data_IF_464470449265
#
_entry.id   IF_464470449265
#
_cell.length_a   1.000
_cell.length_b   1.000
_cell.length_c   1.000
_cell.angle_alpha   90.00
_cell.angle_beta   90.00
_cell.angle_gamma   90.00
#
_symmetry.space_group_name_H-M   'P 1'
#
loop_
_entity.id
_entity.type
_entity.pdbx_description
1 polymer ?
#
# COMPACT_ATOMS: atom_id res chain seq x y z
N UNK A 1 -3.94 -10.96 -13.47
CA UNK A 1 -4.70 -11.48 -14.62
C UNK A 1 -4.79 -10.45 -15.50
N UNK A 2 -3.26 -10.40 -16.21
CA UNK A 2 -4.11 -9.29 -17.95
C UNK A 2 -4.87 -9.40 -18.34
N UNK A 3 -5.74 -8.86 -18.45
CA UNK A 3 -7.42 -8.20 -19.01
C UNK A 3 -6.68 -7.60 -20.44
N UNK A 4 -6.64 -8.49 -21.31
CA UNK A 4 -6.16 -9.32 -22.83
C UNK A 4 -7.55 -8.72 -23.79
N UNK A 5 -8.52 -8.38 -23.16
CA UNK A 5 -10.08 -8.34 -23.91
C UNK A 5 -10.17 -7.03 -24.79
N UNK A 6 -11.09 -6.92 -25.28
CA UNK A 6 -11.31 -5.53 -25.88
C UNK A 6 -12.64 -4.74 -24.98
N UNK A 7 -12.31 -3.53 -24.83
CA UNK A 7 -12.78 -2.88 -24.22
C UNK A 7 -13.85 -1.97 -25.22
N UNK A 8 -14.80 -1.75 -23.83
CA UNK A 8 -16.24 -0.42 -24.07
C UNK A 8 -15.09 0.89 -25.44
N UNK A 9 -16.22 1.05 -26.33
CA UNK A 9 -15.99 2.04 -26.86
C UNK A 9 -14.08 2.74 -27.27
N UNK A 10 -13.50 1.76 -27.93
CA UNK A 10 -12.31 1.82 -27.88
C UNK A 10 -11.19 2.14 -26.90
N UNK A 11 -11.86 2.32 -25.55
CA UNK A 11 -11.28 2.51 -24.86
C UNK A 11 -9.65 1.72 -24.47
N UNK A 12 -8.59 2.14 -23.86
CA UNK A 12 -7.43 1.22 -23.71
C UNK A 12 -7.17 2.03 -21.65
N UNK A 13 -6.75 1.02 -21.45
CA UNK A 13 -6.26 1.32 -20.31
C UNK A 13 -5.53 2.64 -19.43
N UNK A 14 -4.85 3.10 -20.50
CA UNK A 14 -3.49 4.12 -20.93
C UNK A 14 -4.73 5.28 -21.08
N UNK A 15 -5.26 5.25 -21.00
CA UNK A 15 -6.42 6.42 -21.39
C UNK A 15 -6.75 7.02 -19.98
N UNK A 16 -6.83 6.34 -18.87
CA UNK A 16 -7.16 6.77 -17.44
C UNK A 16 -6.05 8.21 -17.26
N UNK A 17 -4.75 7.46 -16.99
CA UNK A 17 -3.75 8.30 -16.63
C UNK A 17 -3.78 9.61 -17.40
N UNK A 18 -3.80 9.50 -19.13
CA UNK A 18 -3.73 10.83 -19.76
C UNK A 18 -4.98 11.51 -19.81
N UNK A 19 -6.25 10.90 -19.47
CA UNK A 19 -7.53 11.99 -19.49
C UNK A 19 -6.88 12.67 -17.77
N UNK A 20 -6.80 11.89 -16.80
CA UNK A 20 -6.76 12.97 -15.73
C UNK A 20 -5.45 13.73 -15.22
N UNK A 21 -4.78 13.73 -16.27
CA UNK A 21 -3.40 14.77 -16.60
C UNK A 21 -3.74 15.87 -17.18
N UNK A 22 -5.10 15.50 -17.85
CA UNK A 22 -5.35 16.52 -19.65
C UNK A 22 -6.61 17.44 -18.84
N UNK A 23 -7.03 16.78 -18.23
CA UNK A 23 -8.67 17.63 -17.47
C UNK A 23 -8.28 18.03 -15.79
N UNK A 24 -8.38 18.92 -15.55
CA UNK A 24 -8.84 19.37 -14.25
C UNK A 24 -10.59 19.55 -13.51
N UNK A 25 -10.71 19.55 -12.50
CA UNK A 25 -12.09 19.36 -11.93
C UNK A 25 -12.98 20.05 -13.00
N UNK A 26 -14.07 19.26 -13.51
CA UNK A 26 -15.38 19.78 -14.47
C UNK A 26 -16.11 20.43 -13.71
N UNK A 27 -16.81 21.74 -14.21
CA UNK A 27 -18.14 22.28 -13.47
C UNK A 27 -19.34 21.16 -13.26
N UNK A 28 -20.22 21.22 -12.19
CA UNK A 28 -21.04 20.82 -12.24
C UNK A 28 -22.14 21.44 -12.90
N UNK A 29 -22.92 20.57 -13.15
CA UNK A 29 -24.18 20.68 -14.03
C UNK A 29 -25.27 20.58 -13.12
N UNK A 30 -26.08 21.36 -12.87
CA UNK A 30 -27.59 21.36 -12.19
C UNK A 30 -28.68 20.81 -12.62
N UNK A 31 -29.35 19.85 -11.82
CA UNK A 31 -30.28 18.65 -12.34
C UNK A 31 -31.37 19.17 -11.03
N UNK A 32 -32.56 18.77 -11.86
CA UNK A 32 -33.79 18.69 -10.90
C UNK A 32 -34.15 17.78 -10.31
N UNK A 33 -34.57 16.92 -9.76
CA UNK A 33 -34.42 15.72 -8.65
C UNK A 33 -36.19 15.41 -8.97
N UNK A 34 -37.23 16.16 -9.38
CA UNK A 34 -38.37 16.03 -10.00
C UNK A 34 -38.58 16.02 -11.06
N UNK A 35 -37.49 16.24 -11.82
CA UNK A 35 -37.62 16.10 -13.53
C UNK A 35 -36.77 14.87 -13.71
N UNK A 36 -36.87 13.88 -13.00
CA UNK A 36 -36.77 12.23 -13.49
C UNK A 36 -37.34 11.63 -13.33
N UNK A 37 -37.52 10.23 -13.81
CA UNK A 37 -37.92 9.46 -14.72
C UNK A 37 -38.70 8.87 -13.02
N UNK A 38 -40.33 8.53 -13.15
CA UNK A 38 -40.95 7.87 -12.25
C UNK A 38 -40.40 6.80 -11.23
N UNK A 39 -40.02 6.64 -10.34
CA UNK A 39 -39.13 5.88 -9.65
C UNK A 39 -37.53 5.56 -10.15
N UNK A 40 -36.80 6.97 -10.65
CA UNK A 40 -35.16 6.87 -10.42
C UNK A 40 -34.96 7.77 -9.17
N UNK A 41 -34.09 7.72 -8.39
CA UNK A 41 -33.50 8.70 -7.97
C UNK A 41 -31.99 8.62 -7.73
N UNK A 42 -31.51 10.13 -8.50
CA UNK A 42 -30.02 10.14 -8.32
C UNK A 42 -29.39 10.17 -6.98
N UNK A 43 -28.85 9.46 -6.97
CA UNK A 43 -27.94 9.69 -5.38
C UNK A 43 -26.31 9.78 -5.56
N UNK A 44 -26.03 10.59 -4.62
CA UNK A 44 -24.41 11.43 -4.31
C UNK A 44 -23.72 9.97 -4.44
N UNK A 45 -22.74 9.96 -5.71
CA UNK A 45 -21.58 8.68 -5.64
C UNK A 45 -20.87 8.75 -4.35
N UNK A 46 -20.40 9.43 -3.32
CA UNK A 46 -19.92 9.02 -2.01
C UNK A 46 -20.72 9.29 -0.70
N UNK A 47 -21.68 9.43 -0.72
CA UNK A 47 -22.67 9.48 0.95
C UNK A 47 -23.83 8.95 0.46
N UNK A 48 -24.10 8.82 -0.65
CA UNK A 48 -26.03 8.04 -1.02
C UNK A 48 -27.02 8.61 -0.56
N UNK A 49 -26.83 10.10 -0.17
CA UNK A 49 -28.01 11.28 -0.39
C UNK A 49 -28.60 11.45 -1.66
N UNK A 50 -29.54 12.56 -1.48
CA UNK A 50 -29.99 12.83 -2.84
C UNK A 50 -29.19 13.82 -2.93
N UNK A 51 -29.20 13.62 -4.54
CA UNK A 51 -28.35 14.89 -5.28
C UNK A 51 -28.82 15.52 -6.61
N UNK A 52 -28.47 16.96 -6.69
CA UNK A 52 -28.94 17.74 -7.49
C UNK A 52 -27.77 18.30 -8.30
N UNK A 53 -26.73 18.02 -8.32
CA UNK A 53 -25.23 18.30 -9.14
C UNK A 53 -25.25 16.90 -10.01
N UNK A 54 -24.80 17.12 -10.89
CA UNK A 54 -24.51 16.00 -12.10
C UNK A 54 -22.53 16.79 -12.61
N UNK A 55 -21.70 15.25 -12.39
CA UNK A 55 -20.59 15.78 -13.70
C UNK A 55 -20.71 15.94 -14.58
N UNK A 56 -19.88 17.23 -15.25
CA UNK A 56 -20.23 17.83 -16.72
C UNK A 56 -19.85 17.14 -18.03
N UNK A 57 -18.65 16.32 -17.42
CA UNK A 57 -18.10 15.69 -18.61
C UNK A 57 -18.52 14.12 -19.00
N UNK A 58 -18.87 13.08 -17.32
CA UNK A 58 -19.59 11.67 -18.26
C UNK A 58 -21.14 12.23 -18.08
N UNK A 59 -21.51 12.88 -17.58
CA UNK A 59 -23.31 13.37 -16.85
C UNK A 59 -24.09 11.78 -16.67
N UNK A 60 -23.40 11.10 -15.95
CA UNK A 60 -23.38 9.77 -15.26
C UNK A 60 -23.42 9.62 -13.73
N UNK A 61 -22.32 10.54 -13.17
CA UNK A 61 -22.02 10.63 -12.12
C UNK A 61 -22.51 12.04 -11.11
N UNK A 62 -23.28 11.75 -9.92
CA UNK A 62 -23.99 12.78 -9.55
C UNK A 62 -23.57 13.24 -7.76
N UNK A 63 -23.71 14.30 -7.77
CA UNK A 63 -23.09 14.53 -6.13
C UNK A 63 -24.45 15.75 -5.35
N UNK A 64 -24.03 15.54 -4.02
CA UNK A 64 -25.46 16.16 -3.44
C UNK A 64 -24.28 17.58 -3.15
N UNK A 65 -23.54 18.00 -3.17
CA UNK A 65 -22.18 19.25 -3.10
C UNK A 65 -21.03 19.06 -3.89
N UNK A 66 -20.50 20.36 -4.13
CA UNK A 66 -19.44 20.25 -4.59
C UNK A 66 -18.06 19.86 -4.07
N UNK A 67 -18.34 19.58 -2.39
CA UNK A 67 -17.07 18.91 -1.72
C UNK A 67 -17.03 17.60 -1.82
N UNK A 68 -17.87 17.19 -2.34
CA UNK A 68 -17.92 15.61 -2.60
C UNK A 68 -17.57 14.94 -3.96
N UNK A 69 -18.01 15.50 -4.84
CA UNK A 69 -17.20 15.85 -6.20
C UNK A 69 -15.59 16.19 -6.31
N UNK A 70 -15.18 17.24 -5.91
CA UNK A 70 -13.67 16.96 -5.64
C UNK A 70 -12.93 16.37 -4.87
N UNK A 71 -13.76 15.92 -3.97
CA UNK A 71 -12.88 14.64 -3.29
C UNK A 71 -13.54 13.36 -4.53
N UNK A 72 -14.61 12.95 -5.19
CA UNK A 72 -14.34 12.06 -5.83
C UNK A 72 -13.15 12.54 -7.05
N UNK A 73 -13.20 13.29 -7.53
CA UNK A 73 -12.61 13.94 -8.90
C UNK A 73 -10.96 13.57 -8.07
N UNK A 74 -10.55 13.87 -7.41
CA UNK A 74 -8.87 13.92 -6.57
C UNK A 74 -8.65 12.67 -6.06
N UNK A 75 -9.90 11.79 -5.79
CA UNK A 75 -9.57 10.42 -5.20
C UNK A 75 -9.64 9.33 -6.73
N UNK A 76 -10.28 9.12 -7.52
CA UNK A 76 -10.27 8.40 -8.64
C UNK A 76 -11.17 8.61 -9.66
N UNK A 77 -12.50 10.03 -9.82
CA UNK A 77 -13.53 10.12 -10.93
C UNK A 77 -12.57 10.56 -12.39
N UNK A 78 -11.17 11.47 -11.48
CA UNK A 78 -10.79 12.08 -12.97
C UNK A 78 -9.85 10.75 -13.92
N UNK A 79 -10.07 9.63 -13.39
CA UNK A 79 -9.14 8.24 -13.85
C UNK A 79 -10.00 7.41 -14.29
N UNK A 80 -11.61 7.57 -14.20
CA UNK A 80 -12.39 6.61 -14.66
C UNK A 80 -14.03 7.49 -15.09
N UNK A 81 -13.83 8.54 -14.92
CA UNK A 81 -14.70 9.45 -15.26
C UNK A 81 -15.11 9.05 -17.72
N UNK A 82 -14.25 8.93 -18.59
CA UNK A 82 -14.55 8.38 -19.53
C UNK A 82 -15.16 6.58 -19.37
N UNK A 83 -14.99 6.24 -18.49
CA UNK A 83 -15.25 4.55 -18.32
C UNK A 83 -16.74 4.77 -17.67
N UNK A 84 -17.00 5.14 -17.22
CA UNK A 84 -18.48 5.84 -16.76
C UNK A 84 -19.02 6.05 -17.23
N UNK A 85 -19.14 7.22 -18.84
CA UNK A 85 -19.59 7.36 -19.29
C UNK A 85 -20.13 6.72 -20.54
N UNK A 86 -19.06 5.75 -20.95
CA UNK A 86 -19.41 4.67 -21.63
C UNK A 86 -20.05 3.23 -21.16
N UNK A 87 -19.76 2.93 -19.64
CA UNK A 87 -20.58 2.04 -19.11
C UNK A 87 -22.24 2.19 -18.47
N UNK A 88 -22.26 3.36 -18.65
CA UNK A 88 -23.31 4.25 -17.70
C UNK A 88 -24.52 4.93 -18.96
N UNK A 89 -23.82 4.26 -20.43
CA UNK A 89 -24.37 5.08 -21.45
C UNK A 89 -25.77 4.43 -21.97
N UNK A 90 -27.24 4.41 -22.04
CA UNK A 90 -27.72 3.58 -22.93
C UNK A 90 -27.59 2.76 -23.40
N UNK A 91 -27.34 1.10 -23.83
CA UNK A 91 -26.88 0.56 -24.67
C UNK A 91 -27.36 0.53 -25.99
N UNK A 92 -26.66 0.54 -27.31
CA UNK A 92 -27.03 0.63 -28.35
C UNK A 92 -28.13 -0.94 -28.77
N UNK A 93 -28.96 -0.51 -29.93
CA UNK A 93 -29.45 -1.53 -30.31
C UNK A 93 -29.00 -2.68 -30.72
N UNK A 94 -28.53 -3.74 -30.53
CA UNK A 94 -28.07 -4.98 -31.51
C UNK A 94 -28.73 -5.65 -32.04
N UNK A 95 -28.67 -5.99 -33.16
CA UNK A 95 -29.42 -7.25 -33.93
C UNK A 95 -28.79 -8.51 -33.89
N UNK A 96 -27.74 -8.97 -33.92
CA UNK A 96 -27.38 -10.24 -33.53
C UNK A 96 -26.77 -10.77 -31.98
N UNK A 97 -27.34 -11.84 -31.86
CA UNK A 97 -26.84 -12.97 -31.11
C UNK A 97 -24.98 -12.66 -30.75
N UNK A 98 -24.09 -12.38 -31.61
CA UNK A 98 -22.85 -12.85 -31.27
C UNK A 98 -22.42 -11.15 -31.20
N UNK A 99 -22.89 -10.30 -31.70
CA UNK A 99 -23.30 -8.80 -31.97
C UNK A 99 -23.13 -8.17 -29.71
N UNK A 100 -24.37 -8.97 -29.29
CA UNK A 100 -24.68 -9.10 -27.76
C UNK A 100 -23.94 -9.86 -26.92
N UNK A 101 -23.45 -10.79 -27.53
CA UNK A 101 -22.40 -11.58 -26.19
C UNK A 101 -20.87 -10.97 -26.26
N UNK A 102 -20.30 -10.10 -27.39
CA UNK A 102 -19.60 -9.73 -27.67
C UNK A 102 -19.38 -8.34 -26.82
N UNK A 103 -20.08 -7.46 -27.08
CA UNK A 103 -20.81 -6.02 -25.63
C UNK A 103 -20.67 -6.74 -24.66
N UNK A 104 -21.53 -8.10 -24.25
CA UNK A 104 -21.11 -8.30 -22.82
C UNK A 104 -19.87 -8.58 -22.24
N UNK A 105 -19.37 -9.04 -23.19
CA UNK A 105 -17.49 -9.56 -22.42
C UNK A 105 -16.90 -8.12 -22.74
N UNK A 106 -17.13 -6.76 -23.61
CA UNK A 106 -16.42 -5.96 -23.42
C UNK A 106 -17.12 -4.74 -22.31
N UNK A 107 -18.28 -4.79 -21.78
CA UNK A 107 -18.71 -4.77 -20.38
C UNK A 107 -18.14 -5.20 -19.66
N UNK A 108 -18.04 -6.31 -19.23
CA UNK A 108 -17.88 -7.05 -18.08
C UNK A 108 -15.93 -6.90 -17.94
N UNK A 109 -15.15 -6.55 -19.29
CA UNK A 109 -13.37 -6.28 -19.25
C UNK A 109 -13.84 -4.99 -18.85
N UNK A 110 -14.57 -3.99 -19.06
CA UNK A 110 -14.12 -2.93 -18.95
C UNK A 110 -14.34 -2.32 -17.35
N UNK A 111 -15.58 -3.06 -16.99
CA UNK A 111 -15.59 -2.97 -15.19
C UNK A 111 -14.33 -3.64 -14.66
N UNK A 112 -13.99 -4.66 -15.09
CA UNK A 112 -12.48 -5.48 -14.41
C UNK A 112 -11.22 -3.85 -14.37
N UNK A 113 -11.16 -3.44 -15.59
CA UNK A 113 -10.36 -2.31 -15.71
C UNK A 113 -10.55 -1.22 -14.29
N UNK A 114 -11.56 -0.74 -14.67
CA UNK A 114 -12.21 0.41 -13.49
C UNK A 114 -11.59 -0.05 -12.33
N UNK A 115 -12.63 -1.15 -12.21
CA UNK A 115 -12.44 -2.22 -11.03
C UNK A 115 -10.87 -2.00 -10.28
N UNK A 116 -9.25 -2.50 -10.92
CA UNK A 116 -8.32 -2.51 -11.27
C UNK A 116 -7.75 -0.96 -10.84
N UNK A 117 -8.34 0.31 -11.13
CA UNK A 117 -7.91 1.47 -11.23
C UNK A 117 -8.14 1.86 -9.92
N UNK A 118 -9.54 1.63 -9.32
CA UNK A 118 -10.20 2.08 -7.93
C UNK A 118 -9.43 1.12 -7.03
N UNK A 119 -8.98 0.17 -7.00
CA UNK A 119 -7.82 -0.48 -6.38
C UNK A 119 -6.61 0.23 -6.09
N UNK A 120 -6.06 0.34 -7.46
CA UNK A 120 -4.89 0.89 -7.47
C UNK A 120 -4.73 2.29 -6.28
N UNK A 121 -5.67 3.41 -7.28
CA UNK A 121 -5.67 4.29 -6.63
C UNK A 121 -5.66 4.62 -4.59
N UNK A 122 -7.12 3.70 -4.50
CA UNK A 122 -7.27 3.54 -3.30
C UNK A 122 -5.81 3.41 -2.12
N UNK A 123 -5.15 2.28 -2.74
CA UNK A 123 -3.99 1.51 -2.39
C UNK A 123 -3.03 2.80 -2.37
N UNK A 124 -2.58 3.35 -3.28
CA UNK A 124 -2.11 4.85 -3.09
C UNK A 124 -1.95 5.88 -2.22
N UNK A 125 -3.27 6.21 -2.16
CA UNK A 125 -3.83 7.41 -1.81
C UNK A 125 -3.69 6.75 -0.05
N UNK A 126 -4.04 5.12 0.02
CA UNK A 126 -2.92 4.88 1.85
C UNK A 126 -1.70 5.03 1.99
N UNK A 127 -0.82 4.81 1.58
CA UNK A 127 0.58 4.74 1.19
C UNK A 127 0.67 6.61 0.97
N UNK A 128 0.18 7.33 0.57
CA UNK A 128 0.58 8.93 1.00
C UNK A 128 -0.05 9.74 2.24
N UNK A 129 -0.88 8.67 2.80
CA UNK A 129 -1.35 8.84 4.03
C UNK A 129 -3.09 9.65 3.90
N UNK A 130 -3.54 9.50 3.24
CA UNK A 130 -4.89 10.25 2.43
C UNK A 130 -5.98 9.15 2.84
N UNK A 131 -6.48 9.13 3.97
CA UNK A 131 -7.64 7.93 4.02
C UNK A 131 -9.00 8.61 3.40
N UNK A 132 -9.03 10.27 3.41
CA UNK A 132 -10.32 10.62 2.48
C UNK A 132 -10.44 10.59 1.34
N UNK A 133 -9.23 10.84 0.66
CA UNK A 133 -9.43 9.96 -0.70
C UNK A 133 -9.07 8.68 -0.72
N UNK A 134 -8.58 8.05 -0.23
CA UNK A 134 -8.72 6.50 -0.48
C UNK A 134 -9.92 5.46 -0.61
N UNK A 135 -11.13 6.54 0.79
CA UNK A 135 -12.16 5.90 1.05
C UNK A 135 -13.02 5.92 -0.31
N UNK A 136 -13.45 7.31 -1.39
CA UNK A 136 -13.92 6.94 -2.90
C UNK A 136 -13.91 5.70 -3.58
N UNK A 137 -12.24 5.76 -3.86
CA UNK A 137 -11.90 5.06 -4.56
C UNK A 137 -12.29 3.49 -4.17
N UNK A 138 -12.03 3.17 -2.97
CA UNK A 138 -12.73 2.16 -2.26
C UNK A 138 -14.11 1.53 -2.36
N UNK A 139 -14.94 2.66 -2.71
CA UNK A 139 -16.05 2.33 -2.48
C UNK A 139 -16.60 1.95 -4.02
N UNK A 140 -16.23 2.79 -5.45
CA UNK A 140 -16.17 2.50 -6.86
C UNK A 140 -15.45 1.38 -6.73
N UNK A 141 -14.36 0.48 -5.81
CA UNK A 141 -13.78 -0.85 -6.62
C UNK A 141 -14.81 -1.95 -5.73
N UNK A 142 -15.70 -1.55 -4.38
CA UNK A 142 -16.63 -2.57 -3.82
C UNK A 142 -17.71 -2.26 -5.01
N UNK A 143 -18.14 -1.47 -5.17
CA UNK A 143 -19.28 -1.63 -6.68
C UNK A 143 -19.20 -2.21 -7.43
N UNK A 144 -17.78 -1.94 -8.30
CA UNK A 144 -17.23 -2.79 -9.30
C UNK A 144 -17.14 -4.35 -9.10
N UNK A 145 -16.72 -4.75 -8.39
CA UNK A 145 -16.61 -5.75 -7.35
C UNK A 145 -17.83 -6.50 -7.57
N UNK A 146 -18.69 -6.17 -7.09
CA UNK A 146 -20.24 -6.36 -6.61
C UNK A 146 -21.03 -6.90 -8.17
N UNK A 147 -20.59 -5.53 -8.88
CA UNK A 147 -21.59 -6.06 -10.20
C UNK A 147 -20.89 -6.90 -11.25
N UNK A 148 -19.29 -7.07 -11.01
CA UNK A 148 -18.97 -7.95 -12.07
C UNK A 148 -18.81 -9.75 -11.23
N UNK A 149 -18.72 -9.60 -9.96
CA UNK A 149 -18.60 -11.22 -9.63
C UNK A 149 -19.51 -11.51 -8.46
N UNK A 150 -20.59 -10.31 -8.24
CA UNK A 150 -21.77 -11.05 -7.34
C UNK A 150 -21.49 -10.75 -5.61
N UNK A 151 -22.21 -10.16 -4.82
CA UNK A 151 -21.69 -9.96 -3.25
C UNK A 151 -21.73 -11.01 -2.56
N UNK A 152 -21.53 -12.43 -3.03
CA UNK A 152 -20.65 -13.36 -2.06
C UNK A 152 -19.39 -13.93 -2.88
N UNK A 153 -18.60 -12.97 -3.82
CA UNK A 153 -17.37 -13.51 -4.54
C UNK A 153 -16.32 -12.94 -3.74
N UNK A 154 -14.94 -13.66 -3.52
CA UNK A 154 -13.98 -13.51 -3.26
C UNK A 154 -13.45 -12.22 -3.47
N UNK A 155 -13.71 -12.00 -4.75
CA UNK A 155 -13.20 -10.76 -5.43
C UNK A 155 -13.75 -9.35 -4.74
N UNK A 156 -14.42 -9.12 -3.51
CA UNK A 156 -15.15 -8.40 -2.88
C UNK A 156 -13.99 -8.12 -1.98
N UNK A 157 -13.52 -8.98 -1.25
CA UNK A 157 -12.52 -8.93 0.34
C UNK A 157 -11.77 -8.16 0.43
N UNK A 158 -11.09 -7.96 -1.23
CA UNK A 158 -9.64 -6.91 -1.15
C UNK A 158 -10.42 -5.38 -0.47
N UNK A 159 -11.46 -5.18 -1.76
CA UNK A 159 -12.08 -3.87 -1.43
C UNK A 159 -12.55 -3.19 -0.47
N UNK A 160 -13.19 -4.43 0.39
CA UNK A 160 -13.51 -4.00 1.72
C UNK A 160 -12.29 -3.81 2.83
N UNK A 161 -11.22 -4.32 2.55
CA UNK A 161 -10.05 -4.43 3.70
C UNK A 161 -9.20 -3.12 3.09
N UNK A 162 -9.27 -2.75 2.27
CA UNK A 162 -8.68 -1.24 1.36
C UNK A 162 -9.89 0.10 2.08
N UNK A 163 -11.10 -0.66 2.07
CA UNK A 163 -12.26 0.48 2.83
C UNK A 163 -11.76 0.48 4.28
N UNK A 164 -11.37 -0.64 5.27
CA UNK A 164 -11.44 -0.93 6.47
C UNK A 164 -10.50 -0.15 6.88
N UNK A 165 -8.90 0.00 5.74
CA UNK A 165 -7.95 0.55 6.10
C UNK A 165 -7.81 2.22 6.22
N UNK A 166 -8.95 2.61 5.11
CA UNK A 166 -9.11 4.29 4.97
C UNK A 166 -10.09 4.61 6.39
N UNK A 167 -11.05 4.11 6.52
CA UNK A 167 -11.55 4.16 8.00
C UNK A 167 -11.08 4.01 9.31
N UNK A 168 -10.36 2.93 9.27
CA UNK A 168 -9.17 2.97 11.05
C UNK A 168 -8.11 4.47 10.78
N UNK A 169 -7.82 4.79 9.78
CA UNK A 169 -6.84 5.93 9.37
C UNK A 169 -7.71 7.13 9.15
N UNK A 170 -9.07 6.99 9.37
CA UNK A 170 -10.10 7.98 9.49
C UNK A 170 -10.73 7.81 10.75
N UNK A 171 -10.09 7.11 11.64
CA UNK A 171 -10.61 6.70 13.26
C UNK A 171 -11.99 6.70 13.02
N UNK A 172 -12.57 6.14 12.21
CA UNK A 172 -14.08 6.01 11.58
C UNK A 172 -14.35 4.34 12.16
N UNK A 173 -14.24 3.98 13.77
CA UNK A 173 -13.98 2.63 13.50
C UNK A 173 -15.34 1.41 13.45
N UNK A 174 -16.45 2.33 13.48
CA UNK A 174 -17.60 1.07 13.21
C UNK A 174 -17.82 1.02 12.03
N UNK A 175 -17.42 1.87 11.13
CA UNK A 175 -17.94 1.37 9.52
C UNK A 175 -16.46 0.56 8.86
N UNK A 176 -15.42 0.64 9.93
CA UNK A 176 -14.05 0.00 9.50
C UNK A 176 -14.38 -1.79 9.74
N UNK A 177 -15.11 -2.05 11.05
CA UNK A 177 -15.52 -3.31 11.47
C UNK A 177 -16.76 -3.46 10.74
N UNK A 178 -18.27 -2.63 10.21
CA UNK A 178 -18.66 -3.73 9.18
C UNK A 178 -18.38 -4.14 8.23
N UNK A 179 -17.11 -3.65 6.91
CA UNK A 179 -16.60 -3.82 6.62
C UNK A 179 -15.49 -4.93 6.67
N UNK A 180 -14.57 -5.19 8.14
CA UNK A 180 -13.85 -6.10 8.11
C UNK A 180 -15.13 -7.58 8.50
N UNK A 181 -15.91 -7.11 9.25
CA UNK A 181 -17.61 -8.35 9.34
C UNK A 181 -17.74 -9.03 7.68
N UNK A 182 -18.60 -8.24 7.06
CA UNK A 182 -18.78 -8.29 5.12
C UNK A 182 -17.47 -9.16 4.38
N UNK A 183 -16.32 -8.93 4.83
CA UNK A 183 -15.45 -9.69 4.09
C UNK A 183 -14.97 -10.75 5.05
N UNK A 184 -15.03 -10.94 6.51
CA UNK A 184 -15.07 -12.07 7.08
C UNK A 184 -16.41 -13.08 6.80
N UNK A 185 -17.64 -12.58 6.44
CA UNK A 185 -18.08 -13.17 6.22
C UNK A 185 -18.40 -14.09 4.49
N UNK A 186 -17.43 -13.68 3.42
CA UNK A 186 -16.88 -13.88 2.77
C UNK A 186 -16.21 -15.59 2.59
N UNK A 187 -15.01 -15.15 3.29
CA UNK A 187 -14.27 -15.66 3.77
C UNK A 187 -14.80 -17.03 4.54
N UNK A 188 -15.21 -16.90 5.28
CA UNK A 188 -16.18 -18.14 5.90
C UNK A 188 -16.86 -19.32 5.18
N UNK A 189 -17.50 -18.22 4.01
CA UNK A 189 -18.29 -18.91 2.74
C UNK A 189 -17.16 -19.75 1.79
N UNK A 190 -15.80 -19.41 1.99
CA UNK A 190 -14.76 -19.79 1.27
C UNK A 190 -13.37 -20.19 1.80
N UNK A 191 -14.35 -21.68 2.35
CA UNK A 191 -12.86 -21.98 3.34
C UNK A 191 -11.27 -22.44 2.50
N UNK A 192 -11.76 -22.47 1.42
CA UNK A 192 -10.12 -22.91 0.68
C UNK A 192 -9.93 -21.45 -0.08
N UNK A 193 -9.99 -20.33 0.46
CA UNK A 193 -9.52 -18.73 0.01
C UNK A 193 -7.93 -19.01 0.75
N UNK A 194 -7.39 -18.03 -0.34
CA UNK A 194 -6.08 -18.06 0.04
C UNK A 194 -5.24 -17.26 1.46
N UNK A 195 -4.59 -17.76 2.19
CA UNK A 195 -3.44 -17.53 3.14
C UNK A 195 -3.55 -16.12 3.29
N UNK A 196 -3.19 -15.48 2.11
CA UNK A 196 -2.82 -14.32 2.12
C UNK A 196 -4.04 -13.30 2.04
N UNK A 197 -5.32 -13.90 1.83
CA UNK A 197 -6.51 -13.20 1.82
C UNK A 197 -6.82 -12.70 3.56
N UNK A 198 -6.74 -14.23 4.42
CA UNK A 198 -7.00 -14.60 5.33
C UNK A 198 -5.87 -13.14 6.39
N UNK A 199 -4.66 -13.54 5.85
CA UNK A 199 -3.98 -13.00 7.08
C UNK A 199 -3.80 -11.50 6.48
N UNK A 200 -4.19 -10.86 5.51
CA UNK A 200 -4.82 -9.31 5.20
C UNK A 200 -5.96 -8.69 6.30
N UNK A 201 -6.65 -10.24 5.74
CA UNK A 201 -8.57 -9.99 6.79
C UNK A 201 -8.13 -9.43 8.63
N UNK A 202 -7.01 -10.54 9.32
CA UNK A 202 -6.42 -11.17 9.98
C UNK A 202 -5.73 -9.08 10.92
N UNK A 203 -4.58 -9.01 9.92
CA UNK A 203 -3.64 -8.15 10.28
C UNK A 203 -4.70 -6.80 10.28
N UNK A 204 -5.71 -6.74 9.37
CA UNK A 204 -6.74 -5.29 9.59
C UNK A 204 -7.73 -5.54 10.76
N UNK A 205 -8.05 -6.89 10.92
CA UNK A 205 -8.46 -6.54 12.34
C UNK A 205 -7.99 -6.03 13.80
N UNK A 206 -6.19 -7.40 13.50
CA UNK A 206 -5.86 -6.26 15.00
C UNK A 206 -5.03 -4.82 14.50
N UNK A 207 -4.72 -4.27 13.20
CA UNK A 207 -4.79 -2.56 13.48
C UNK A 207 -6.31 -1.82 13.86
N UNK A 208 -7.37 -2.71 13.71
CA UNK A 208 -8.65 -1.57 14.48
C UNK A 208 -8.77 -2.11 15.92
N UNK A 209 -8.32 -3.12 16.24
CA UNK A 209 -8.40 -3.26 17.88
C UNK A 209 -7.11 -2.65 18.45
N UNK A 210 -5.88 -2.89 17.68
CA UNK A 210 -4.89 -1.66 18.38
C UNK A 210 -5.68 -0.19 18.47
N UNK A 211 -5.99 0.55 17.56
CA UNK A 211 -6.58 1.90 17.42
C UNK A 211 -7.95 1.83 18.59
N UNK A 212 -8.45 0.82 18.79
CA UNK A 212 -9.45 0.95 19.83
C UNK A 212 -9.05 0.64 21.03
N UNK A 213 -7.57 0.39 21.39
CA UNK A 213 -6.72 0.05 22.87
C UNK A 213 -7.58 -1.00 22.91
N UNK A 214 -8.15 -2.06 22.68
CA UNK A 214 -8.59 -3.41 22.49
C UNK A 214 -7.26 -4.70 22.33
N UNK A 215 -6.12 -3.83 23.15
CA UNK A 215 -4.76 -4.97 22.86
C UNK A 215 -5.07 -6.35 22.87
N UNK A 216 -5.98 -7.14 23.90
CA UNK A 216 -5.53 -8.53 23.65
C UNK A 216 -6.30 -9.27 22.37
N UNK A 217 -7.32 -7.97 22.18
CA UNK A 217 -8.46 -8.75 20.75
C UNK A 217 -7.85 -8.26 19.30
N UNK A 218 -6.48 -7.32 20.01
CA UNK A 218 -5.70 -6.75 18.52
C UNK A 218 -4.09 -8.20 18.24
N UNK A 219 -3.81 -8.38 19.89
CA UNK A 219 -2.43 -9.68 19.72
C UNK A 219 -3.22 -10.66 18.80
N UNK A 220 -4.53 -10.87 19.19
CA UNK A 220 -4.94 -12.48 18.72
C UNK A 220 -5.06 -12.40 17.23
N UNK A 221 -5.47 -11.69 16.59
CA UNK A 221 -5.67 -11.08 15.46
C UNK A 221 -4.13 -11.00 14.53
N UNK A 222 -3.40 -10.45 15.14
CA UNK A 222 -1.93 -9.93 14.32
C UNK A 222 -1.46 -11.59 14.87
N UNK A 223 -1.15 -12.51 15.81
CA UNK A 223 -1.35 -13.94 15.72
C UNK A 223 -1.86 -14.57 14.64
N UNK A 224 -3.08 -14.21 14.58
CA UNK A 224 -3.80 -14.86 13.03
C UNK A 224 -2.86 -14.90 11.58
N UNK A 225 -2.63 -13.47 11.59
CA UNK A 225 -2.09 -13.01 10.58
C UNK A 225 -0.65 -13.32 9.84
N UNK A 226 0.39 -13.52 11.39
CA UNK A 226 1.49 -14.18 11.46
C UNK A 226 1.19 -15.72 10.99
N UNK A 227 0.90 -16.58 11.05
CA UNK A 227 0.13 -18.04 10.88
C UNK A 227 0.18 -17.86 10.03
N UNK A 228 -0.73 -17.15 9.31
CA UNK A 228 -1.43 -17.55 7.61
C UNK A 228 -0.33 -17.04 6.76
N UNK A 229 0.58 -16.43 7.14
CA UNK A 229 1.46 -15.79 6.83
C UNK A 229 2.97 -16.65 6.35
N UNK A 230 3.04 -17.53 7.28
CA UNK A 230 3.85 -18.37 7.72
C UNK A 230 3.85 -19.73 7.23
N UNK A 231 2.39 -19.84 7.27
CA UNK A 231 1.87 -21.01 6.18
C UNK A 231 2.05 -20.86 4.75
N UNK A 232 2.37 -19.11 4.36
CA UNK A 232 2.46 -19.43 3.14
C UNK A 232 3.98 -19.24 2.42
N UNK A 233 4.44 -18.35 3.71
CA UNK A 233 5.66 -18.10 2.95
C UNK A 233 7.26 -18.64 3.92
N UNK A 234 6.68 -19.22 4.97
CA UNK A 234 7.17 -19.78 6.23
C UNK A 234 7.40 -18.65 7.48
N UNK A 235 8.19 -19.09 8.57
CA UNK A 235 7.95 -18.55 9.72
C UNK A 235 9.21 -17.00 9.84
N UNK A 236 9.93 -17.31 9.07
CA UNK A 236 11.36 -16.68 8.91
C UNK A 236 11.53 -15.85 7.63
N UNK A 237 10.37 -15.51 6.78
CA UNK A 237 10.04 -14.59 5.99
C UNK A 237 10.00 -13.32 6.01
N UNK A 238 10.50 -12.25 6.02
CA UNK A 238 10.04 -10.69 5.60
C UNK A 238 9.01 -10.62 5.66
N UNK A 239 7.64 -11.16 4.92
CA UNK A 239 6.21 -10.59 5.24
C UNK A 239 5.86 -11.45 6.47
N UNK A 240 6.54 -12.30 7.01
CA UNK A 240 5.92 -12.99 8.54
C UNK A 240 6.34 -11.93 9.46
N UNK A 241 7.19 -11.45 9.29
CA UNK A 241 8.13 -10.51 10.12
C UNK A 241 6.88 -9.14 10.44
N UNK A 242 5.62 -8.58 9.54
CA UNK A 242 4.83 -7.40 9.52
C UNK A 242 4.03 -8.06 10.72
N UNK A 243 3.36 -8.83 10.92
CA UNK A 243 2.46 -9.31 11.96
C UNK A 243 3.59 -9.24 13.27
N UNK A 244 4.72 -9.63 13.97
CA UNK A 244 5.26 -9.74 14.95
C UNK A 244 5.74 -8.10 15.43
N UNK A 245 6.18 -7.03 14.00
CA UNK A 245 6.17 -5.71 14.41
C UNK A 245 5.07 -5.08 14.41
N UNK A 246 4.31 -5.25 14.21
CA UNK A 246 2.60 -5.07 14.69
C UNK A 246 2.14 -5.23 15.89
N UNK A 247 2.60 -6.59 16.77
CA UNK A 247 1.82 -6.98 17.93
C UNK A 247 3.17 -6.24 18.30
N UNK A 248 4.42 -6.35 18.28
CA UNK A 248 5.57 -4.98 19.00
C UNK A 248 4.76 -3.85 19.50
N UNK A 249 4.57 -2.83 18.44
CA UNK A 249 3.67 -1.81 18.35
C UNK A 249 2.71 -1.88 19.91
N UNK A 250 1.81 -2.49 19.64
CA UNK A 250 0.52 -3.13 20.70
C UNK A 250 1.35 -3.76 22.04
N UNK A 251 2.03 -4.10 21.91
CA UNK A 251 2.71 -4.19 23.58
C UNK A 251 3.39 -3.20 23.95
N UNK A 252 4.18 -2.64 22.92
CA UNK A 252 4.30 -0.86 23.74
C UNK A 252 3.25 -0.12 24.07
N UNK A 253 2.57 -0.52 23.35
CA UNK A 253 1.11 0.40 23.76
C UNK A 253 0.07 -0.03 25.22
N UNK A 254 0.61 -0.99 25.36
CA UNK A 254 -0.07 -1.89 26.35
C UNK A 254 0.54 -1.77 27.59
N UNK A 255 2.06 -1.15 27.35
CA UNK A 255 3.24 -1.19 28.50
C UNK A 255 3.89 -2.17 29.20
N UNK A 256 4.08 -3.58 27.85
CA UNK A 256 4.69 -4.10 27.70
C UNK A 256 5.98 -4.43 26.95
N UNK A 257 6.73 -3.44 27.97
CA UNK A 257 8.41 -3.53 27.01
C UNK A 257 8.77 -4.66 26.35
N UNK A 258 9.26 -5.30 27.84
CA UNK A 258 9.86 -6.59 27.44
C UNK A 258 9.25 -7.66 26.38
N UNK A 259 7.92 -8.08 25.99
CA UNK A 259 7.29 -8.26 24.95
C UNK A 259 7.34 -7.66 23.78
N UNK A 260 7.68 -6.45 23.65
CA UNK A 260 7.63 -5.54 22.36
C UNK A 260 9.48 -5.96 21.97
N UNK A 261 10.57 -5.45 22.93
CA UNK A 261 11.51 -6.21 22.80
C UNK A 261 12.00 -7.50 22.13
N UNK A 262 11.56 -8.43 22.59
CA UNK A 262 11.22 -9.82 22.07
C UNK A 262 10.94 -9.99 21.02
N UNK A 263 9.74 -9.43 20.36
CA UNK A 263 8.96 -8.96 19.07
C UNK A 263 10.30 -8.22 17.93
N UNK A 264 10.51 -7.48 18.42
CA UNK A 264 11.46 -7.12 17.51
C UNK A 264 12.67 -7.31 17.69
N UNK A 265 13.54 -7.64 18.82
CA UNK A 265 14.16 -9.07 18.06
C UNK A 265 13.87 -9.90 17.12
N UNK A 266 13.06 -10.44 17.11
CA UNK A 266 12.87 -11.74 16.01
C UNK A 266 12.34 -11.16 14.81
N UNK A 267 11.77 -9.86 15.06
CA UNK A 267 12.12 -9.26 13.66
C UNK A 267 13.53 -9.25 12.94
N UNK A 268 14.37 -8.16 13.36
CA UNK A 268 15.35 -8.17 12.78
C UNK A 268 16.05 -9.73 12.74
N UNK A 269 16.02 -10.64 13.65
CA UNK A 269 16.51 -11.77 13.38
C UNK A 269 16.27 -12.45 11.47
N UNK A 270 14.76 -11.94 11.30
CA UNK A 270 14.72 -11.88 10.17
C UNK A 270 15.32 -11.49 8.91
N UNK A 271 15.29 -10.05 9.78
CA UNK A 271 15.41 -8.82 8.09
C UNK A 271 17.32 -8.65 8.11
N UNK A 272 18.12 -9.34 8.91
CA UNK A 272 19.53 -8.54 9.02
C UNK A 272 19.80 -10.25 8.17
N UNK A 273 19.74 -11.57 8.18
CA UNK A 273 20.00 -12.26 7.40
C UNK A 273 20.00 -12.31 5.62
N UNK A 274 18.45 -12.41 6.18
CA UNK A 274 18.28 -11.34 4.86
C UNK A 274 18.82 -10.43 3.90
N UNK A 275 18.80 -9.39 4.51
CA UNK A 275 20.05 -7.81 4.09
C UNK A 275 20.80 -8.33 3.41
N UNK A 276 21.86 -8.99 4.82
CA UNK A 276 23.53 -9.64 4.47
C UNK A 276 23.60 -10.47 3.25
N UNK A 277 22.44 -11.10 3.04
CA UNK A 277 22.76 -11.83 1.75
C UNK A 277 22.06 -11.83 0.16
N UNK A 278 21.32 -9.99 0.50
CA UNK A 278 21.17 -8.84 -0.67
C UNK A 278 22.75 -8.18 -1.21
N UNK A 279 23.11 -8.28 -0.25
CA UNK A 279 24.89 -7.66 0.14
C UNK A 279 25.90 -8.11 -0.81
N UNK A 280 25.69 -9.14 -0.26
CA UNK A 280 26.66 -10.29 -0.34
C UNK A 280 27.90 -10.35 -1.23
N UNK A 281 27.06 -10.57 -2.64
CA UNK A 281 27.65 -9.86 -4.06
C UNK A 281 28.87 -8.88 -4.23
N UNK A 282 28.57 -7.58 -3.46
CA UNK A 282 28.95 -6.50 -3.62
C UNK A 282 30.46 -6.72 -3.03
N UNK A 283 30.82 -7.64 -2.20
CA UNK A 283 31.96 -8.04 -1.25
C UNK A 283 32.63 -8.14 -2.62
N UNK A 284 32.50 -9.03 -3.59
CA UNK A 284 33.16 -9.72 -4.73
C UNK A 284 33.48 -8.72 -6.08
N UNK A 285 32.84 -7.51 -5.66
CA UNK A 285 32.31 -6.56 -6.82
C UNK A 285 31.48 -6.72 -7.87
N UNK A 286 30.79 -7.64 -7.26
CA UNK A 286 29.38 -7.42 -7.67
C UNK A 286 27.96 -6.51 -7.53
N UNK A 287 26.79 -6.41 -7.83
CA UNK A 287 26.13 -5.92 -7.51
C UNK A 287 24.65 -6.37 -6.61
N UNK A 288 24.14 -5.29 -5.79
CA UNK A 288 22.98 -5.49 -4.71
C UNK A 288 22.01 -6.52 -5.56
N UNK A 289 21.89 -7.97 -4.97
CA UNK A 289 21.03 -8.99 -5.51
C UNK A 289 19.45 -9.10 -4.86
N UNK A 290 18.54 -8.35 -5.38
CA UNK A 290 17.74 -8.78 -4.21
C UNK A 290 16.60 -9.93 -5.47
N UNK A 291 15.24 -10.25 -4.54
CA UNK A 291 14.26 -11.05 -4.71
C UNK A 291 13.67 -10.32 -5.93
N UNK A 292 13.14 -11.75 -7.17
CA UNK A 292 11.48 -10.54 -7.27
C UNK A 292 10.69 -10.26 -7.59
N UNK A 293 10.35 -10.43 -6.03
CA UNK A 293 9.00 -9.69 -5.39
C UNK A 293 9.57 -8.40 -4.33
N UNK A 294 10.90 -8.14 -4.50
CA UNK A 294 11.50 -6.62 -3.89
C UNK A 294 11.50 -5.47 -4.92
N UNK A 295 10.25 -4.70 -4.49
CA UNK A 295 10.28 -3.53 -5.28
C UNK A 295 10.20 -2.31 -4.52
N UNK A 296 10.36 -0.96 -4.94
CA UNK A 296 9.92 0.32 -4.44
C UNK A 296 9.21 -0.05 -3.07
N UNK A 297 7.78 -0.48 -3.35
CA UNK A 297 7.31 -0.44 -2.27
C UNK A 297 7.86 -0.78 -1.24
N UNK A 298 7.61 -2.70 -1.59
CA UNK A 298 9.00 -3.47 -0.14
C UNK A 298 9.79 -2.49 0.73
N UNK A 299 10.65 -2.00 -0.34
CA UNK A 299 12.10 -1.03 0.41
C UNK A 299 11.52 0.19 1.20
N UNK A 300 10.26 0.86 0.59
CA UNK A 300 9.70 1.96 1.50
C UNK A 300 9.17 1.26 2.85
N UNK A 301 8.56 -0.01 2.60
CA UNK A 301 7.54 -0.69 4.04
C UNK A 301 8.80 -1.20 4.97
N UNK A 302 10.16 -1.56 4.56
CA UNK A 302 11.09 -1.70 4.99
C UNK A 302 12.00 -0.77 5.60
N UNK A 303 11.96 0.42 5.28
CA UNK A 303 12.46 1.68 5.55
C UNK A 303 11.58 1.97 6.55
N UNK A 304 10.26 2.06 6.72
CA UNK A 304 9.41 2.29 7.84
C UNK A 304 9.24 1.07 9.06
N UNK A 305 9.43 0.26 8.99
CA UNK A 305 9.59 -0.93 10.02
C UNK A 305 10.62 -0.79 10.37
N UNK A 306 11.98 -0.74 10.05
CA UNK A 306 13.38 -0.94 10.59
C UNK A 306 13.50 0.32 11.38
N UNK A 307 13.07 1.67 10.79
CA UNK A 307 13.11 3.45 11.45
C UNK A 307 12.21 3.06 12.82
N UNK A 308 11.26 2.60 12.81
CA UNK A 308 10.15 2.38 13.80
C UNK A 308 10.55 1.48 14.89
N UNK A 309 11.37 0.83 14.64
CA UNK A 309 11.87 -0.51 15.35
C UNK A 309 13.21 0.53 16.60
N UNK A 310 14.37 1.53 15.94
CA UNK A 310 15.32 1.86 16.36
C UNK A 310 14.93 3.38 17.36
N UNK A 311 13.55 3.92 16.59
CA UNK A 311 13.00 4.96 17.41
C UNK A 311 12.31 3.88 18.86
N UNK A 312 12.06 3.14 19.19
CA UNK A 312 10.95 2.75 19.62
C UNK A 312 12.35 2.02 20.33
N UNK A 313 13.11 1.00 20.30
CA UNK A 313 14.15 0.43 20.67
C UNK A 313 14.84 1.53 21.82
N UNK A 314 14.84 2.92 21.09
CA UNK A 314 15.52 4.04 21.76
C UNK A 314 15.03 4.93 22.97
N UNK A 315 13.72 4.63 22.92
CA UNK A 315 12.66 5.70 23.66
C UNK A 315 12.43 4.58 24.69
N UNK A 316 12.61 3.06 24.76
CA UNK A 316 12.46 2.22 25.47
C UNK A 316 13.33 1.77 26.99
N UNK A 317 15.25 1.88 25.86
CA UNK A 317 15.76 1.44 26.68
C UNK A 317 17.19 2.87 26.82
N UNK A 318 17.18 3.67 26.42
CA UNK A 318 18.17 4.67 25.93
C UNK A 318 19.13 4.30 24.60
N UNK A 319 19.81 5.29 24.52
CA UNK A 319 20.41 5.14 23.06
C UNK A 319 22.19 3.92 23.10
N UNK A 320 22.37 3.21 24.52
CA UNK A 320 23.43 2.75 24.83
C UNK A 320 23.29 1.04 24.66
N UNK A 321 21.98 0.25 24.49
CA UNK A 321 21.85 -0.84 24.33
C UNK A 321 22.19 -1.79 22.82
N UNK A 322 22.81 -2.65 23.09
CA UNK A 322 23.15 -3.52 22.07
C UNK A 322 21.69 -4.18 21.37
N UNK A 323 20.51 -4.13 21.80
CA UNK A 323 19.06 -4.30 20.93
C UNK A 323 18.98 -2.91 20.00
N UNK A 324 19.60 -1.83 20.04
CA UNK A 324 19.04 -0.65 19.21
C UNK A 324 20.75 -0.38 18.61
N UNK A 325 21.82 -0.97 19.16
CA UNK A 325 22.58 -0.94 17.74
C UNK A 325 21.94 -1.86 16.72
N UNK A 326 21.67 -3.08 17.28
CA UNK A 326 21.47 -4.17 16.16
C UNK A 326 20.34 -3.46 15.41
N UNK A 327 19.14 -2.87 15.79
CA UNK A 327 18.43 -2.11 14.84
C UNK A 327 19.14 -1.10 14.00
N UNK A 328 20.16 -0.19 14.71
CA UNK A 328 20.22 0.83 13.48
C UNK A 328 21.32 -0.07 12.35
N UNK A 329 21.70 -1.31 13.03
CA UNK A 329 22.75 -1.77 12.10
C UNK A 329 21.90 -2.38 10.84
N UNK A 330 20.22 -3.49 11.08
CA UNK A 330 19.48 -3.87 10.35
C UNK A 330 19.20 -2.70 9.37
N UNK A 331 18.67 -1.54 10.10
CA UNK A 331 18.56 -0.31 9.33
C UNK A 331 19.71 0.31 7.69
N UNK A 332 20.77 0.54 8.40
CA UNK A 332 22.01 0.21 7.53
C UNK A 332 21.91 -0.57 6.76
N UNK A 333 22.52 -1.99 6.62
CA UNK A 333 22.18 -2.58 5.53
C UNK A 333 20.79 -2.77 4.85
N UNK A 334 19.67 -1.93 4.96
CA UNK A 334 18.57 -1.60 4.30
C UNK A 334 18.96 -0.74 3.39
N UNK A 335 19.77 0.41 3.57
CA UNK A 335 19.96 1.59 2.86
C UNK A 335 21.39 0.95 1.92
N UNK A 336 22.24 0.43 2.27
CA UNK A 336 22.85 -0.53 1.55
C UNK A 336 22.28 -1.05 0.26
N UNK A 337 21.09 -1.89 0.68
CA UNK A 337 20.12 -2.55 -0.34
C UNK A 337 19.37 -1.18 -1.48
N UNK A 338 19.05 -0.67 -0.71
CA UNK A 338 18.35 0.48 -1.80
C UNK A 338 19.45 1.44 -2.08
N UNK A 339 20.22 1.43 -2.18
CA UNK A 339 21.93 2.11 -2.50
C UNK A 339 22.09 3.23 -2.18
N UNK A 340 21.47 3.56 -1.18
CA UNK A 340 21.76 5.52 -0.27
C UNK A 340 22.76 4.97 0.84
N UNK A 341 24.21 4.86 0.00
CA UNK A 341 25.59 4.43 0.22
C UNK A 341 26.01 5.53 1.49
N UNK A 342 25.58 6.82 1.44
CA UNK A 342 25.61 8.44 2.16
C UNK A 342 24.95 7.83 3.78
N UNK A 343 23.57 7.38 3.76
CA UNK A 343 22.62 7.61 4.71
C UNK A 343 23.32 5.81 5.25
N UNK A 344 23.51 4.81 4.63
CA UNK A 344 24.11 3.67 5.01
C UNK A 344 25.18 3.64 6.05
N UNK A 345 26.43 4.81 5.69
CA UNK A 345 27.58 4.90 6.04
C UNK A 345 27.22 5.26 7.41
N UNK A 346 26.87 6.36 7.50
CA UNK A 346 25.89 7.21 8.86
C UNK A 346 25.57 6.29 10.03
N UNK A 347 24.45 5.49 9.33
CA UNK A 347 24.02 4.12 10.41
C UNK A 347 24.85 3.26 10.98
N UNK A 348 25.69 2.72 9.95
CA UNK A 348 26.78 1.76 10.27
C UNK A 348 27.79 1.85 10.93
N UNK A 349 28.42 3.57 11.18
CA UNK A 349 29.41 3.80 11.85
C UNK A 349 28.59 4.17 12.77
N UNK A 350 27.71 4.95 13.42
CA UNK A 350 26.52 4.91 14.51
C UNK A 350 26.37 3.29 15.14
N UNK A 351 25.86 2.09 14.51
CA UNK A 351 25.68 1.03 14.90
C UNK A 351 27.62 0.20 15.53
N UNK A 352 28.39 0.07 14.69
CA UNK A 352 29.50 0.18 15.17
C UNK A 352 30.74 0.44 15.83
N UNK A 353 30.14 2.08 16.37
CA UNK A 353 30.57 2.61 17.37
C UNK A 353 29.87 1.93 18.82
N UNK A 354 28.87 1.74 18.48
CA UNK A 354 27.58 1.59 19.80
C UNK A 354 27.89 -0.08 20.20
N UNK A 355 28.20 -1.11 19.04
CA UNK A 355 28.74 -2.60 19.42
C UNK A 355 29.99 -2.16 19.99
N UNK A 356 30.71 -1.72 19.83
CA UNK A 356 31.99 -1.47 20.20
C UNK A 356 32.20 -0.59 21.78
N UNK A 357 31.40 -0.32 22.10
CA UNK A 357 31.01 0.28 23.75
C UNK A 357 30.47 -0.37 24.38
N UNK A 358 29.16 -1.69 23.99
CA UNK A 358 28.91 -2.36 24.19
C UNK A 358 29.06 -3.74 24.51
N UNK A 359 29.33 -4.22 23.88
CA UNK A 359 29.99 -5.59 23.66
C UNK A 359 31.70 -6.14 23.02
N UNK A 360 32.25 -4.60 22.67
CA UNK A 360 33.80 -4.61 22.51
C UNK A 360 34.48 -5.44 21.35
N UNK A 361 35.24 -4.71 21.28
CA UNK A 361 35.82 -5.17 19.42
C UNK A 361 36.43 -6.63 19.11
N UNK A 362 36.04 -7.79 20.12
CA UNK A 362 36.14 -8.99 19.85
C UNK A 362 34.73 -9.88 19.53
N UNK A 363 34.12 -8.85 19.38
CA UNK A 363 32.72 -9.28 19.89
C UNK A 363 31.83 -9.63 18.34
N UNK A 364 31.18 -10.68 17.61
CA UNK A 364 31.23 -10.77 16.14
C UNK A 364 30.15 -9.70 15.44
N UNK A 365 29.18 -9.45 16.50
CA UNK A 365 28.53 -8.05 15.81
C UNK A 365 29.43 -6.87 15.61
N UNK A 366 30.42 -6.55 16.77
CA UNK A 366 31.23 -5.63 16.04
C UNK A 366 32.14 -5.73 14.65
N UNK A 367 32.72 -6.68 14.55
CA UNK A 367 33.58 -7.34 13.31
C UNK A 367 32.76 -6.77 12.47
N UNK A 368 31.41 -7.50 12.63
CA UNK A 368 30.51 -7.92 11.46
C UNK A 368 30.10 -6.42 10.86
N UNK A 369 29.65 -5.63 11.87
CA UNK A 369 29.47 -4.16 11.41
C UNK A 369 30.12 -3.39 10.67
N UNK A 370 31.59 -3.52 11.51
CA UNK A 370 32.89 -2.94 10.97
C UNK A 370 33.11 -3.45 9.22
N UNK A 371 32.73 -4.71 9.34
CA UNK A 371 33.18 -4.95 7.69
C UNK A 371 32.11 -4.42 6.56
N UNK A 372 30.87 -4.30 7.41
CA UNK A 372 29.78 -3.41 6.16
C UNK A 372 29.95 -2.12 6.64
N UNK A 373 30.39 -1.52 7.53
CA UNK A 373 31.14 -0.17 7.50
C UNK A 373 32.32 0.40 6.52
N UNK A 374 32.86 -0.78 6.34
CA UNK A 374 33.93 -0.32 5.62
C UNK A 374 34.15 -0.65 3.78
N UNK A 375 33.03 -1.64 3.67
CA UNK A 375 32.11 -1.35 2.44
C UNK A 375 30.99 -0.43 1.93
N UNK A 376 30.55 0.29 2.83
CA UNK A 376 29.94 1.48 2.91
C UNK A 376 30.90 2.79 2.37
N UNK A 377 31.87 2.65 3.11
CA UNK A 377 32.78 3.72 3.49
C UNK A 377 33.55 3.72 1.61
N UNK A 378 33.81 2.49 1.27
CA UNK A 378 34.42 2.59 -0.39
C UNK A 378 33.57 2.47 -1.46
N UNK A 379 32.10 2.56 -1.41
CA UNK A 379 31.33 2.65 -2.12
C UNK A 379 30.49 4.49 -2.22
N UNK A 380 30.16 4.84 -0.86
CA UNK A 380 30.30 6.17 -0.30
C UNK A 380 31.57 7.24 -1.66
N UNK A 381 32.65 6.79 -1.27
CA UNK A 381 33.85 7.36 -2.39
C UNK A 381 34.09 7.42 -3.75
N UNK A 382 33.20 6.36 -4.03
CA UNK A 382 33.01 6.00 -5.58
C UNK A 382 31.83 6.71 -5.63
N UNK A 383 31.01 7.19 -5.07
CA UNK A 383 29.92 7.46 -5.37
C UNK A 383 29.86 9.25 -5.79
N UNK A 384 31.03 9.69 -4.87
CA UNK A 384 31.38 11.34 -5.02
C UNK A 384 32.44 11.42 -6.23
N UNK A 385 33.46 10.58 -6.35
CA UNK A 385 34.28 10.80 -7.96
C UNK A 385 33.10 10.42 -8.97
N UNK A 386 32.04 9.83 -9.22
CA UNK A 386 31.45 9.91 -10.26
C UNK A 386 30.22 11.38 -10.49
N UNK A 387 29.97 11.78 -8.99
CA UNK A 387 29.43 13.28 -9.24
C UNK A 387 30.58 14.27 -9.44
N UNK A 388 31.62 13.68 -9.59
CA UNK A 388 32.66 15.29 -9.81
C UNK A 388 33.57 14.88 -11.38
N UNK A 389 32.72 13.89 -12.17
CA UNK A 389 33.55 13.54 -13.05
C UNK A 389 32.57 13.90 -14.50
N UNK A 390 31.03 14.46 -13.86
CA UNK A 390 30.35 14.99 -14.54
C UNK A 390 30.91 16.69 -14.25
N UNK A 391 31.29 17.55 -15.18
CA UNK A 391 31.27 18.94 -15.15
C UNK A 391 29.96 19.41 -15.52
N UNK A 392 29.47 20.22 -15.08
CA UNK A 392 27.91 20.69 -15.20
C UNK A 392 28.19 21.56 -16.70
N UNK A 393 27.30 21.18 -17.42
CA UNK A 393 27.18 21.26 -18.89
C UNK A 393 27.23 22.55 -19.48
N UNK A 394 28.34 22.90 -19.87
CA UNK A 394 28.16 24.36 -20.32
C UNK A 394 27.44 25.26 -21.17
N UNK A 395 27.12 26.25 -20.71
CA UNK A 395 26.61 27.57 -21.46
C UNK A 395 25.85 27.26 -22.64
N UNK A 396 24.64 27.43 -22.63
CA UNK A 396 23.79 27.68 -23.66
C UNK A 396 24.55 29.08 -24.48
N UNK A 397 24.00 28.72 -25.94
CA UNK A 397 24.70 29.75 -26.96
C UNK A 397 23.34 31.12 -26.88
N UNK A 398 23.82 31.83 -26.59
CA UNK A 398 23.22 33.37 -26.51
C UNK A 398 23.02 33.65 -28.30
N UNK A 399 21.65 33.32 -28.36
CA UNK A 399 20.86 34.21 -29.31
C UNK A 399 21.47 35.25 -29.97
N UNK A 400 21.86 35.50 -30.98
CA UNK A 400 22.22 36.53 -32.05
C UNK A 400 20.57 37.29 -32.43
#
# INVERSE_FOLDING_TARGET
MSITGPLLDGLTPEYADEFAEKHDIPELLGHNPLSNPKGVSFNCEICSRESHLQCSLCKRTYYCCSEHQEMDWKSVHSKICPYIAALRAPPPVLHTQEERSMRTEQVTNTKKIVLSICKAEAFRHLNENNPELAHPAGLQALRYAADVFGNTALELVPPYLLLTEANIAAQIFDKALEHLCQAKWILIQHPNADPALKSQHARNFGKLYAAQRKYDKALKHLAADVYFTSQLKGPDHIETSVGLFLMGNVFIEKGDHESAVALFEKVLSVWTPFLQQCIAPVFNGGDVTVPPDWSASTAKLAQQILKKIVEAQTDMHGQTQIAVAQAIFAHGLLMCVVGDWKEAFKLLLSASSMFEVTAGSEHTLTRESQRYLGLAQKKKAVSLEDEDTYPPFANEPKAV
#
